data_IF_690937992644
#
_entry.id   IF_690937992644
#
_cell.length_a   1.000
_cell.length_b   1.000
_cell.length_c   1.000
_cell.angle_alpha   90.00
_cell.angle_beta   90.00
_cell.angle_gamma   90.00
#
_symmetry.space_group_name_H-M   'P 1'
#
loop_
_entity.id
_entity.type
_entity.pdbx_description
1 polymer ?
#
# COMPACT_ATOMS: atom_id res chain seq x y z
N UNK A 1 62.34 -26.29 87.53
CA UNK A 1 61.76 -26.02 89.08
C UNK A 1 60.14 -25.22 88.62
N UNK A 2 60.06 -25.33 90.17
CA UNK A 2 58.76 -24.62 90.17
C UNK A 2 58.70 -22.96 90.37
N UNK A 3 57.35 -22.39 90.52
CA UNK A 3 56.54 -21.93 89.93
C UNK A 3 56.30 -20.33 88.98
N UNK A 4 55.28 -20.09 88.80
CA UNK A 4 53.98 -19.14 89.42
C UNK A 4 52.69 -19.06 88.51
N UNK A 5 51.81 -19.01 89.31
CA UNK A 5 50.19 -19.17 89.34
C UNK A 5 49.69 -18.03 88.90
N UNK A 6 48.69 -17.31 88.57
CA UNK A 6 47.50 -16.48 88.83
C UNK A 6 46.11 -16.62 88.33
N UNK A 7 45.28 -17.18 89.31
CA UNK A 7 43.99 -17.31 89.17
C UNK A 7 43.58 -15.75 88.86
N UNK A 8 41.92 -15.50 88.94
CA UNK A 8 41.04 -16.86 89.09
C UNK A 8 39.17 -15.90 88.42
N UNK A 9 38.06 -16.66 88.46
CA UNK A 9 36.91 -17.11 89.05
C UNK A 9 36.00 -16.28 87.95
N UNK A 10 34.92 -16.36 87.64
CA UNK A 10 33.69 -16.94 88.77
C UNK A 10 32.81 -18.09 87.60
N UNK A 11 31.78 -18.60 88.51
CA UNK A 11 30.89 -19.47 87.57
C UNK A 11 29.67 -18.63 86.70
N UNK A 12 28.56 -19.93 86.50
CA UNK A 12 28.14 -20.79 86.94
C UNK A 12 26.94 -21.39 86.15
N UNK A 13 26.62 -22.53 85.61
CA UNK A 13 25.22 -23.20 84.72
C UNK A 13 24.20 -23.10 85.84
N UNK A 14 23.10 -24.14 85.21
CA UNK A 14 22.95 -25.55 84.18
C UNK A 14 21.44 -25.64 83.55
N UNK A 15 21.54 -26.53 82.76
CA UNK A 15 20.26 -27.45 82.42
C UNK A 15 19.05 -27.29 81.57
N UNK A 16 19.00 -27.66 80.71
CA UNK A 16 17.81 -28.92 80.76
C UNK A 16 16.26 -28.30 80.51
N UNK A 17 15.27 -28.98 80.08
CA UNK A 17 14.92 -30.20 78.87
C UNK A 17 13.75 -29.75 78.11
N UNK A 18 13.87 -30.46 76.82
CA UNK A 18 12.55 -31.55 77.07
C UNK A 18 12.45 -31.51 75.01
N UNK A 19 11.80 -32.62 74.70
CA UNK A 19 11.41 -33.66 73.32
C UNK A 19 9.92 -33.80 73.04
N UNK A 20 9.37 -33.39 72.64
CA UNK A 20 8.57 -34.59 70.75
C UNK A 20 8.41 -34.30 70.00
N UNK A 21 8.18 -34.40 68.66
CA UNK A 21 8.43 -35.85 67.78
C UNK A 21 7.33 -36.54 66.82
N UNK A 22 7.48 -36.78 65.86
CA UNK A 22 6.96 -37.63 64.98
C UNK A 22 5.71 -36.75 64.26
N UNK A 23 5.19 -35.93 62.85
CA UNK A 23 4.63 -36.90 62.11
C UNK A 23 5.49 -37.06 60.58
N UNK A 24 5.19 -38.55 60.22
CA UNK A 24 6.45 -38.78 58.70
C UNK A 24 5.26 -38.79 57.48
N UNK A 25 5.71 -38.74 56.53
CA UNK A 25 5.51 -38.94 55.02
C UNK A 25 6.43 -39.55 54.18
N UNK A 26 6.84 -40.49 53.15
CA UNK A 26 7.58 -40.61 52.60
C UNK A 26 7.87 -40.73 51.31
N UNK A 27 8.35 -40.56 50.38
CA UNK A 27 8.57 -40.34 49.08
C UNK A 27 7.68 -40.22 48.06
N UNK A 28 8.02 -39.47 46.92
CA UNK A 28 9.13 -40.46 45.81
C UNK A 28 9.34 -39.24 44.69
N UNK A 29 10.90 -39.44 44.39
CA UNK A 29 11.40 -38.77 43.26
C UNK A 29 10.78 -38.92 42.00
N UNK A 30 11.35 -38.18 40.56
CA UNK A 30 10.75 -37.90 39.37
C UNK A 30 9.98 -36.59 39.23
N UNK A 31 10.29 -35.85 38.04
CA UNK A 31 10.99 -35.58 37.33
C UNK A 31 11.79 -34.07 36.72
N UNK A 32 12.74 -34.49 36.16
CA UNK A 32 13.05 -33.35 35.39
C UNK A 32 12.59 -33.09 33.87
N UNK A 33 12.76 -31.69 33.46
CA UNK A 33 12.83 -31.55 32.21
C UNK A 33 13.40 -29.57 32.26
N UNK A 34 14.24 -30.11 30.88
CA UNK A 34 14.95 -28.55 30.44
C UNK A 34 13.76 -27.55 29.88
N UNK A 35 14.02 -26.66 30.38
CA UNK A 35 13.28 -24.86 29.79
C UNK A 35 14.07 -24.86 27.79
N UNK A 36 13.89 -25.66 27.38
CA UNK A 36 14.63 -24.95 25.81
C UNK A 36 14.12 -23.81 25.37
N UNK A 37 14.41 -22.77 25.13
CA UNK A 37 14.47 -21.47 24.65
C UNK A 37 14.19 -21.63 23.19
N UNK A 38 12.93 -21.66 23.12
CA UNK A 38 12.57 -21.60 21.77
C UNK A 38 13.19 -20.29 21.10
N UNK A 39 14.56 -20.65 20.35
CA UNK A 39 14.53 -19.53 19.49
C UNK A 39 13.72 -19.59 18.26
N UNK A 40 12.87 -18.74 18.23
CA UNK A 40 11.93 -17.98 17.26
C UNK A 40 12.15 -17.60 16.02
N UNK A 41 12.87 -18.74 14.85
CA UNK A 41 13.26 -17.97 13.71
C UNK A 41 12.02 -17.70 12.87
N UNK A 42 11.42 -16.37 12.70
CA UNK A 42 10.75 -15.52 12.09
C UNK A 42 11.03 -15.40 10.74
N UNK A 43 10.29 -16.65 9.70
CA UNK A 43 10.87 -16.24 8.37
C UNK A 43 10.26 -15.01 8.10
N UNK A 44 11.27 -14.37 7.30
CA UNK A 44 10.76 -12.83 7.01
C UNK A 44 10.28 -13.29 5.53
N UNK A 45 9.08 -13.27 5.37
CA UNK A 45 8.07 -13.63 4.59
C UNK A 45 8.10 -12.26 3.60
N UNK A 46 9.24 -11.45 2.87
CA UNK A 46 9.55 -10.59 1.55
C UNK A 46 8.32 -10.85 0.82
N UNK A 47 7.30 -10.19 1.11
CA UNK A 47 6.01 -10.05 0.51
C UNK A 47 6.57 -8.60 -0.76
N UNK A 48 7.09 -9.48 -2.07
CA UNK A 48 7.31 -8.58 -3.26
C UNK A 48 6.09 -8.30 -3.78
N UNK A 49 5.36 -7.23 -3.19
CA UNK A 49 4.44 -6.13 -4.01
C UNK A 49 4.88 -5.76 -5.18
N UNK A 50 5.37 -6.57 -5.93
CA UNK A 50 5.70 -6.18 -7.50
C UNK A 50 3.94 -5.59 -7.82
N UNK A 51 4.02 -4.54 -8.21
CA UNK A 51 3.06 -3.38 -8.56
C UNK A 51 2.64 -4.06 -9.65
N UNK A 52 1.73 -4.42 -9.89
CA UNK A 52 1.07 -5.26 -11.11
C UNK A 52 0.45 -3.73 -12.02
N UNK A 53 1.34 -3.13 -12.57
CA UNK A 53 0.59 -1.63 -12.89
C UNK A 53 0.00 -2.31 -14.18
N UNK A 54 -1.11 -2.20 -13.87
CA UNK A 54 -2.19 -2.81 -15.04
C UNK A 54 -2.01 -2.00 -16.63
N UNK A 55 -1.92 -3.22 -17.68
CA UNK A 55 -1.93 -2.48 -18.59
C UNK A 55 -2.36 -1.63 -19.44
N UNK A 56 -2.06 -0.41 -19.84
CA UNK A 56 -2.67 0.55 -20.00
C UNK A 56 -3.08 0.15 -21.39
N UNK A 57 -4.30 0.94 -22.91
CA UNK A 57 -4.55 0.47 -24.03
C UNK A 57 -3.31 1.25 -24.65
N UNK A 58 -2.08 2.25 -24.10
CA UNK A 58 -1.34 3.03 -24.66
C UNK A 58 0.23 2.26 -23.77
N UNK A 59 0.67 1.36 -23.29
CA UNK A 59 1.31 0.74 -22.84
C UNK A 59 1.98 1.78 -21.42
N UNK A 60 3.12 1.45 -21.01
CA UNK A 60 3.84 2.38 -20.02
C UNK A 60 4.00 3.76 -20.85
N UNK A 61 3.35 4.32 -19.96
CA UNK A 61 3.01 5.99 -19.83
C UNK A 61 4.30 6.92 -19.78
N UNK A 62 5.02 7.01 -19.97
CA UNK A 62 6.61 8.19 -19.87
C UNK A 62 6.28 9.64 -19.71
N UNK A 63 7.19 10.26 -20.15
CA UNK A 63 7.18 11.75 -20.47
C UNK A 63 5.76 12.07 -20.75
N UNK A 64 5.29 13.36 -20.46
CA UNK A 64 3.92 13.96 -20.54
C UNK A 64 4.20 15.54 -21.24
N UNK A 65 4.02 16.15 -22.11
CA UNK A 65 4.42 17.53 -22.62
C UNK A 65 2.78 17.82 -22.88
N UNK A 66 2.69 19.20 -21.84
CA UNK A 66 0.91 19.99 -22.22
C UNK A 66 1.29 20.84 -23.32
N UNK A 67 0.77 21.24 -23.94
CA UNK A 67 0.88 21.62 -25.59
C UNK A 67 0.15 22.93 -25.45
N UNK A 68 -1.23 22.31 -25.39
CA UNK A 68 -2.49 23.50 -25.32
C UNK A 68 -3.36 23.00 -24.05
N UNK A 69 -4.13 23.95 -23.87
CA UNK A 69 -5.50 23.89 -22.65
C UNK A 69 -6.18 24.48 -23.06
N UNK A 70 -7.89 24.17 -21.96
CA UNK A 70 -8.75 25.27 -22.43
C UNK A 70 -9.05 25.78 -23.75
N UNK A 71 -8.87 24.64 -24.60
CA UNK A 71 -9.52 24.95 -26.17
C UNK A 71 -11.03 24.77 -26.03
N UNK A 72 -11.48 25.33 -26.70
CA UNK A 72 -13.19 24.64 -27.45
C UNK A 72 -13.58 26.06 -27.77
N UNK A 73 -14.83 26.58 -27.66
CA UNK A 73 -16.04 27.08 -28.05
C UNK A 73 -16.05 28.80 -27.02
N UNK A 74 -15.61 30.04 -27.53
CA UNK A 74 -16.29 31.04 -26.42
C UNK A 74 -16.55 30.53 -25.42
N UNK A 75 -17.73 30.68 -26.06
CA UNK A 75 -19.55 30.37 -25.33
C UNK A 75 -19.64 29.35 -24.22
N UNK A 76 -18.24 28.17 -24.17
CA UNK A 76 -18.41 27.47 -23.40
C UNK A 76 -16.93 27.35 -22.28
N UNK A 77 -16.67 29.21 -22.14
CA UNK A 77 -15.76 29.42 -21.13
C UNK A 77 -14.59 28.94 -21.00
N UNK A 78 -13.90 27.84 -21.76
CA UNK A 78 -12.95 26.94 -21.51
C UNK A 78 -11.74 27.42 -21.39
N UNK A 79 -11.28 28.55 -20.88
CA UNK A 79 -10.59 29.15 -19.92
C UNK A 79 -9.91 28.27 -18.82
N UNK A 80 -11.10 27.44 -18.04
CA UNK A 80 -10.56 27.01 -16.61
C UNK A 80 -9.94 25.56 -17.05
N UNK A 81 -10.21 24.78 -18.05
CA UNK A 81 -9.63 23.76 -18.72
C UNK A 81 -8.65 23.50 -18.81
N UNK A 82 -7.75 23.36 -17.40
CA UNK A 82 -6.27 23.40 -17.49
C UNK A 82 -5.75 22.36 -16.91
N UNK A 83 -6.01 20.98 -17.29
CA UNK A 83 -5.26 19.92 -17.09
C UNK A 83 -3.90 20.10 -16.84
N UNK A 84 -3.08 19.43 -15.56
CA UNK A 84 -1.40 19.49 -16.15
C UNK A 84 -0.97 18.20 -16.41
N UNK A 85 0.21 18.11 -16.26
CA UNK A 85 0.94 16.55 -16.61
C UNK A 85 0.51 15.17 -15.76
N UNK A 86 0.15 15.34 -14.43
CA UNK A 86 -0.18 14.38 -13.48
C UNK A 86 -1.97 14.13 -13.73
N UNK A 87 -2.50 14.89 -13.91
CA UNK A 87 -3.58 14.96 -14.31
C UNK A 87 -4.18 14.16 -15.77
N UNK A 88 -3.06 14.64 -16.84
CA UNK A 88 -3.28 13.80 -18.06
C UNK A 88 -2.78 12.27 -17.77
N UNK A 89 -1.88 12.08 -16.73
CA UNK A 89 -1.25 10.64 -16.59
C UNK A 89 -2.53 9.91 -16.19
N UNK A 90 -3.29 10.57 -15.10
CA UNK A 90 -4.46 9.95 -14.17
C UNK A 90 -5.54 9.75 -15.36
N UNK A 91 -5.80 10.34 -16.34
CA UNK A 91 -7.13 10.00 -17.27
C UNK A 91 -6.07 8.70 -17.82
N UNK A 92 -5.24 8.90 -18.67
CA UNK A 92 -4.14 8.10 -19.68
C UNK A 92 -4.66 6.41 -18.69
N UNK A 93 -3.95 6.59 -17.31
CA UNK A 93 -3.82 5.25 -16.89
C UNK A 93 -5.32 4.54 -16.68
N UNK A 94 -6.17 5.44 -15.99
CA UNK A 94 -7.45 4.63 -16.11
C UNK A 94 -8.71 4.50 -17.34
N UNK A 95 -8.22 5.10 -18.19
CA UNK A 95 -9.48 5.03 -19.09
C UNK A 95 -9.11 3.92 -19.88
N UNK A 96 -10.48 3.45 -20.34
CA UNK A 96 -10.48 2.23 -20.66
C UNK A 96 -10.75 2.65 -23.02
N UNK A 97 -10.34 1.63 -23.72
CA UNK A 97 -10.95 1.93 -25.29
C UNK A 97 -12.07 1.51 -25.19
N UNK A 98 -12.78 2.95 -26.51
CA UNK A 98 -14.27 2.76 -26.68
C UNK A 98 -14.27 3.09 -28.41
N UNK A 99 -15.47 2.65 -28.76
CA UNK A 99 -15.49 2.79 -29.73
C UNK A 99 -16.22 4.10 -29.97
N UNK A 100 -16.45 4.72 -31.12
CA UNK A 100 -17.55 6.05 -31.01
C UNK A 100 -18.91 6.01 -31.12
N UNK A 101 -19.51 4.81 -31.29
CA UNK A 101 -20.60 4.80 -30.74
C UNK A 101 -20.43 4.64 -29.54
N UNK A 102 -19.99 3.85 -28.28
CA UNK A 102 -19.86 3.92 -27.08
C UNK A 102 -19.75 5.45 -26.60
N UNK A 103 -18.34 6.00 -27.01
CA UNK A 103 -18.51 7.20 -26.84
C UNK A 103 -19.69 8.23 -26.81
N UNK A 104 -20.27 8.23 -27.86
CA UNK A 104 -21.79 8.95 -28.24
C UNK A 104 -22.99 8.05 -27.10
N UNK A 105 -23.34 6.87 -26.80
CA UNK A 105 -24.08 6.13 -26.06
C UNK A 105 -23.62 6.53 -24.79
N UNK A 106 -22.71 6.37 -24.02
CA UNK A 106 -21.69 6.17 -22.60
C UNK A 106 -21.34 7.32 -22.20
N UNK A 107 -20.81 8.20 -23.08
CA UNK A 107 -19.68 9.43 -22.10
C UNK A 107 -20.44 11.00 -23.11
N UNK A 108 -20.64 12.45 -21.80
CA UNK A 108 -20.86 13.27 -22.34
C UNK A 108 -19.62 13.76 -23.17
N UNK A 109 -20.02 14.14 -24.56
CA UNK A 109 -18.82 14.69 -25.30
C UNK A 109 -18.65 16.48 -24.89
N UNK A 110 -17.56 16.27 -24.07
CA UNK A 110 -16.89 17.59 -23.32
C UNK A 110 -16.65 18.70 -24.50
N UNK A 111 -17.06 19.94 -24.44
CA UNK A 111 -17.01 21.22 -25.70
C UNK A 111 -15.38 21.36 -25.45
N UNK A 112 -14.66 21.26 -24.43
CA UNK A 112 -13.70 21.69 -23.66
C UNK A 112 -12.41 20.74 -23.40
N UNK A 113 -11.67 21.17 -24.47
CA UNK A 113 -9.96 20.11 -24.78
C UNK A 113 -8.74 20.71 -24.11
N UNK A 114 -8.23 19.82 -23.83
CA UNK A 114 -6.52 20.18 -24.22
C UNK A 114 -5.75 18.91 -24.64
N UNK A 115 -4.69 19.21 -25.18
CA UNK A 115 -3.84 18.43 -25.73
C UNK A 115 -2.33 18.57 -26.02
N UNK A 116 -1.60 17.39 -25.90
CA UNK A 116 -0.01 17.24 -26.13
C UNK A 116 0.29 15.89 -26.84
N UNK A 117 1.77 15.80 -25.89
CA UNK A 117 2.30 14.70 -26.75
C UNK A 117 2.75 13.82 -25.36
N UNK A 118 2.69 12.38 -25.58
CA UNK A 118 3.22 11.70 -24.58
C UNK A 118 4.92 10.34 -24.98
N UNK A 119 5.74 10.19 -24.37
CA UNK A 119 5.98 8.75 -24.83
C UNK A 119 5.68 7.60 -24.32
N UNK A 120 6.00 6.36 -24.77
CA UNK A 120 5.57 5.01 -24.45
C UNK A 120 7.08 4.36 -24.43
N UNK A 121 6.78 3.14 -24.11
CA UNK A 121 7.82 2.08 -24.48
C UNK A 121 8.49 1.89 -25.80
N UNK A 122 7.53 2.47 -26.89
CA UNK A 122 7.70 2.20 -28.08
C UNK A 122 8.24 3.39 -29.18
N UNK A 123 7.32 4.37 -28.62
CA UNK A 123 7.19 5.85 -29.25
C UNK A 123 6.88 7.25 -28.85
N UNK A 124 6.62 7.89 -29.67
CA UNK A 124 6.01 9.85 -29.37
C UNK A 124 4.66 9.33 -30.05
N UNK A 125 3.68 9.54 -29.23
CA UNK A 125 2.48 9.93 -29.24
C UNK A 125 1.87 10.99 -29.04
N UNK A 126 1.01 11.84 -29.88
CA UNK A 126 -0.22 12.65 -29.45
C UNK A 126 -1.37 12.73 -28.80
N UNK A 127 -1.87 13.46 -27.71
CA UNK A 127 -2.99 12.84 -26.68
C UNK A 127 -3.83 14.22 -26.97
N UNK A 128 -5.18 13.83 -26.78
CA UNK A 128 -6.21 14.77 -26.80
C UNK A 128 -7.11 14.31 -25.21
N UNK A 129 -7.62 15.51 -24.58
CA UNK A 129 -8.35 15.30 -23.11
C UNK A 129 -9.15 16.03 -23.04
N UNK A 130 -10.69 15.68 -22.88
CA UNK A 130 -11.95 16.66 -22.45
C UNK A 130 -12.49 16.69 -21.32
N UNK A 131 -13.08 17.60 -20.95
CA UNK A 131 -13.26 17.95 -19.37
C UNK A 131 -14.28 17.28 -19.17
N UNK A 132 -15.52 16.49 -20.19
CA UNK A 132 -16.17 15.18 -19.54
C UNK A 132 -15.55 13.83 -19.62
N UNK A 133 -14.11 13.81 -19.77
CA UNK A 133 -13.84 12.38 -19.38
C UNK A 133 -13.69 11.20 -20.54
N UNK A 134 -13.70 12.18 -21.97
CA UNK A 134 -13.28 11.35 -23.43
C UNK A 134 -12.28 12.13 -23.50
N UNK A 135 -11.03 11.27 -24.64
CA UNK A 135 -10.15 11.52 -25.15
C UNK A 135 -10.18 10.87 -26.61
N UNK A 136 -8.63 11.07 -26.96
CA UNK A 136 -8.03 10.15 -27.51
C UNK A 136 -6.67 9.94 -27.56
N UNK A 137 -5.74 9.01 -27.91
CA UNK A 137 -4.23 9.25 -28.62
C UNK A 137 -4.22 8.63 -30.18
N UNK A 138 -2.66 9.46 -30.65
CA UNK A 138 -3.03 9.50 -32.12
C UNK A 138 -1.28 8.67 -31.87
N UNK A 139 -1.27 7.53 -32.48
CA UNK A 139 0.22 6.75 -32.72
C UNK A 139 1.05 7.42 -34.04
N UNK A 140 2.25 7.26 -34.20
CA UNK A 140 3.20 7.69 -35.35
C UNK A 140 2.83 7.10 -36.59
N UNK A 141 2.65 5.80 -36.87
CA UNK A 141 1.31 4.86 -37.83
C UNK A 141 0.24 5.70 -37.90
N UNK A 142 -0.29 6.21 -37.44
CA UNK A 142 -1.34 7.43 -38.09
C UNK A 142 -2.83 6.67 -37.14
N UNK A 143 -2.30 5.51 -36.30
CA UNK A 143 -3.77 4.97 -35.46
C UNK A 143 -4.06 5.86 -34.35
N UNK A 144 -5.69 5.90 -34.30
CA UNK A 144 -6.06 6.70 -33.19
C UNK A 144 -7.13 5.89 -32.41
N UNK A 145 -6.58 5.85 -31.31
CA UNK A 145 -7.33 4.82 -30.26
C UNK A 145 -8.51 5.84 -29.53
N UNK A 146 -9.73 5.69 -29.21
CA UNK A 146 -10.54 6.57 -28.92
C UNK A 146 -10.91 6.16 -27.53
N UNK A 147 -10.60 7.27 -26.14
CA UNK A 147 -10.20 6.60 -24.58
C UNK A 147 -11.66 7.22 -23.90
N UNK A 148 -12.01 6.78 -23.09
CA UNK A 148 -13.68 6.80 -22.23
C UNK A 148 -12.89 6.05 -20.61
N UNK A 149 -13.23 7.54 -19.90
CA UNK A 149 -12.87 7.60 -18.32
C UNK A 149 -14.19 6.95 -17.51
N UNK A 150 -14.02 5.69 -17.00
CA UNK A 150 -14.79 4.66 -16.91
C UNK A 150 -16.40 5.54 -15.40
N UNK A 151 -15.34 6.28 -14.62
CA UNK A 151 -15.80 7.11 -13.55
C UNK A 151 -16.90 8.51 -14.23
N UNK A 152 -16.54 8.46 -15.47
CA UNK A 152 -17.55 9.83 -15.83
C UNK A 152 -18.75 8.72 -17.42
N UNK A 153 -18.91 7.80 -17.44
CA UNK A 153 -20.02 7.16 -17.50
C UNK A 153 -21.18 7.62 -17.24
N UNK A 154 -21.69 8.26 -18.42
CA UNK A 154 -23.32 8.44 -17.82
C UNK A 154 -24.21 7.21 -17.88
N UNK A 155 -25.08 6.83 -16.50
CA UNK A 155 -25.85 5.55 -16.80
C UNK A 155 -26.91 6.55 -18.10
N UNK A 156 -27.63 4.71 -18.73
CA UNK A 156 -28.46 4.77 -19.52
C UNK A 156 -30.04 4.86 -19.00
N UNK A 157 -30.69 5.77 -18.84
CA UNK A 157 -31.92 5.71 -18.37
C UNK A 157 -32.64 4.35 -19.05
N UNK A 158 -33.37 3.50 -18.31
CA UNK A 158 -33.79 1.87 -18.33
C UNK A 158 -35.26 2.45 -18.88
N UNK A 159 -35.39 2.68 -19.87
CA UNK A 159 -36.92 2.99 -20.75
C UNK A 159 -37.62 1.78 -21.10
N UNK A 160 -38.28 1.23 -19.47
CA UNK A 160 -38.79 -0.04 -19.54
C UNK A 160 -40.25 -0.26 -20.05
N UNK A 161 -39.66 -1.41 -20.90
CA UNK A 161 -40.64 -1.58 -22.15
C UNK A 161 -41.59 -2.70 -21.05
#
# INVERSE_FOLDING_TARGET
>A
MRPKDATAMEAAAPARHVIPSMAARRHRLRRALTALSACAILPAVALVSGTARCATPIGEIGWIEVRATGQGPEAEACSRFRPDAAQVREFLERAIVISGRQEHDFFNHGPCWARGTLTNAFDHWEWEMRDMGTGLVRATNGEVILLGDPAMRVALEDDGS
#
